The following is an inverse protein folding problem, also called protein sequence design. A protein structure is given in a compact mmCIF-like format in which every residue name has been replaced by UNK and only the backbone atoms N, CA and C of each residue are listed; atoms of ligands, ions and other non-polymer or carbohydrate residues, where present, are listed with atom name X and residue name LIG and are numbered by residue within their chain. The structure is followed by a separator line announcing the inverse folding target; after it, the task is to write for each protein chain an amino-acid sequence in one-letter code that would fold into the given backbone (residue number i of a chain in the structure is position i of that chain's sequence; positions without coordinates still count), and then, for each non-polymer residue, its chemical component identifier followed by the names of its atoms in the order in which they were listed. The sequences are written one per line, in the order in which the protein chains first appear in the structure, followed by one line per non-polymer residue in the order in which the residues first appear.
data_IF_578835571794
#
_entry.id   IF_578835571794
#
_cell.length_a   1.000
_cell.length_b   1.000
_cell.length_c   1.000
_cell.angle_alpha   90.00
_cell.angle_beta   90.00
_cell.angle_gamma   90.00
#
_symmetry.space_group_name_H-M   'P 1'
#
loop_
_entity.id
_entity.type
_entity.pdbx_description
1 polymer ?
#
# COMPACT_ATOMS: atom_id res chain seq x y z
N UNK A 1 7.96 -18.43 -10.16
CA UNK A 1 6.84 -18.71 -9.63
C UNK A 1 5.78 -17.58 -9.35
N UNK A 2 5.00 -17.50 -9.48
CA UNK A 2 4.25 -15.80 -9.46
C UNK A 2 3.62 -15.90 -8.07
N UNK A 3 3.77 -14.67 -7.49
CA UNK A 3 3.22 -14.21 -6.44
C UNK A 3 1.84 -13.98 -6.18
N UNK A 4 0.80 -14.39 -5.86
CA UNK A 4 -0.81 -13.96 -5.92
C UNK A 4 -1.15 -13.40 -4.77
N UNK A 5 -1.71 -12.00 -5.14
CA UNK A 5 -1.83 -10.81 -4.36
C UNK A 5 -3.67 -10.71 -4.52
N UNK A 6 -3.70 -10.27 -3.07
CA UNK A 6 -5.00 -9.70 -2.98
C UNK A 6 -5.43 -8.13 -2.43
N UNK A 7 -5.76 -7.24 -3.30
CA UNK A 7 -6.04 -5.84 -2.65
C UNK A 7 -6.72 -5.71 -2.03
N UNK A 8 -7.07 -4.89 -0.38
CA UNK A 8 -7.81 -4.70 0.38
C UNK A 8 -7.66 -3.26 0.14
N UNK A 9 -9.15 -2.67 -0.34
CA UNK A 9 -9.59 -1.82 -0.21
C UNK A 9 -9.39 -1.35 -1.81
N UNK A 10 -10.56 -1.28 -2.55
CA UNK A 10 -10.50 -1.14 -4.02
C UNK A 10 -11.50 -0.26 -4.66
N UNK A 11 -10.44 1.26 -3.84
CA UNK A 11 -10.64 2.38 -4.26
C UNK A 11 -9.82 2.72 -5.65
N UNK A 12 -9.98 4.47 -5.83
CA UNK A 12 -9.15 5.18 -6.92
C UNK A 12 -7.24 3.90 -6.98
N UNK A 13 -6.75 3.80 -5.44
CA UNK A 13 -5.56 3.39 -5.22
C UNK A 13 -5.20 2.00 -5.73
N UNK A 14 -6.48 1.34 -5.25
CA UNK A 14 -6.62 -0.49 -5.59
C UNK A 14 -6.63 -0.57 -6.99
N UNK A 15 -7.25 -0.04 -7.69
CA UNK A 15 -7.32 0.05 -9.12
C UNK A 15 -6.43 0.78 -9.89
N UNK A 16 -5.71 1.44 -9.55
CA UNK A 16 -4.23 2.25 -10.21
C UNK A 16 -3.43 0.92 -9.81
N UNK A 17 -3.00 0.48 -8.85
CA UNK A 17 -2.22 -0.78 -8.67
C UNK A 17 -2.49 -1.85 -9.49
N UNK A 18 -4.16 -2.42 -9.23
CA UNK A 18 -4.36 -3.93 -10.20
C UNK A 18 -3.84 -3.07 -11.57
N UNK A 19 -3.97 -1.85 -12.32
CA UNK A 19 -3.54 -1.46 -14.13
C UNK A 19 -1.94 -2.10 -13.71
N UNK A 20 -0.98 -1.76 -12.41
CA UNK A 20 0.10 -1.23 -12.32
C UNK A 20 1.04 -2.74 -12.25
N UNK A 21 0.80 -3.51 -11.30
CA UNK A 21 0.78 -4.87 -11.13
C UNK A 21 0.46 -5.61 -12.48
N UNK A 22 -0.46 -5.62 -13.44
CA UNK A 22 -0.61 -6.62 -14.40
C UNK A 22 0.74 -6.70 -15.76
N UNK A 23 1.42 -5.59 -15.73
CA UNK A 23 2.83 -5.72 -16.38
C UNK A 23 3.45 -6.02 -15.94
N UNK A 24 3.39 -6.52 -14.41
CA UNK A 24 4.85 -7.31 -13.67
C UNK A 24 4.73 -8.50 -14.02
N UNK A 25 5.53 -9.23 -14.59
CA UNK A 25 5.72 -10.82 -14.39
C UNK A 25 6.70 -10.87 -13.22
N UNK A 26 5.60 -12.35 -12.63
CA UNK A 26 5.54 -12.83 -11.18
C UNK A 26 4.99 -12.25 -10.68
N UNK A 27 3.66 -11.23 -10.45
CA UNK A 27 2.89 -10.97 -10.05
C UNK A 27 1.71 -11.17 -10.54
N UNK A 28 0.21 -11.46 -9.59
CA UNK A 28 -0.88 -11.64 -10.12
C UNK A 28 -1.67 -11.42 -9.59
N UNK A 29 -2.47 -10.09 -9.55
CA UNK A 29 -3.71 -9.48 -8.79
C UNK A 29 -4.71 -10.45 -8.88
N UNK A 30 -5.35 -11.64 -7.99
CA UNK A 30 -6.38 -12.99 -8.36
C UNK A 30 -7.26 -12.66 -7.49
N UNK A 31 -7.54 -11.59 -6.34
CA UNK A 31 -8.60 -10.63 -5.97
C UNK A 31 -8.64 -9.82 -5.40
N UNK A 32 -10.10 -9.19 -5.08
CA UNK A 32 -9.97 -7.83 -3.90
C UNK A 32 -11.03 -8.25 -2.62
N UNK A 33 -11.12 -6.98 -1.93
CA UNK A 33 -12.09 -7.30 -0.55
C UNK A 33 -12.32 -5.41 -0.82
N UNK A 34 -13.23 -5.27 -0.87
CA UNK A 34 -13.68 -3.81 -0.32
C UNK A 34 -15.18 -3.99 0.77
N UNK A 35 -15.51 -2.61 1.55
CA UNK A 35 -16.75 -2.69 2.10
C UNK A 35 -17.58 -2.03 1.45
N UNK A 36 -17.60 -1.18 0.39
CA UNK A 36 -18.61 -0.68 -0.79
C UNK A 36 -18.66 -1.44 -1.39
N UNK A 37 -20.51 -1.46 -1.73
CA UNK A 37 -20.94 -2.64 -2.82
C UNK A 37 -20.81 -1.96 -4.30
N UNK A 38 -20.22 -0.80 -4.48
CA UNK A 38 -19.86 -0.54 -5.63
C UNK A 38 -18.59 -0.69 -6.03
N UNK A 39 -17.43 -0.66 -5.31
CA UNK A 39 -16.17 -1.16 -5.30
C UNK A 39 -15.97 -2.90 -6.04
N UNK A 40 -16.71 -3.57 -4.99
CA UNK A 40 -17.14 -4.95 -5.16
C UNK A 40 -17.49 -5.35 -6.76
N UNK A 41 -18.48 -4.94 -7.44
CA UNK A 41 -18.53 -4.76 -8.39
C UNK A 41 -17.76 -4.34 -9.60
N UNK A 42 -17.07 -2.72 -9.20
CA UNK A 42 -15.14 -2.45 -10.12
C UNK A 42 -14.71 -3.56 -9.84
N UNK A 43 -14.28 -4.69 -8.86
CA UNK A 43 -13.57 -5.68 -9.12
C UNK A 43 -13.80 -6.37 -9.93
N UNK A 44 -15.12 -6.92 -9.76
CA UNK A 44 -15.15 -8.15 -10.56
C UNK A 44 -15.71 -8.00 -11.92
N UNK A 45 -15.72 -6.37 -12.61
CA UNK A 45 -15.87 -6.32 -13.84
C UNK A 45 -14.13 -6.24 -14.38
N UNK A 46 -13.43 -5.96 -13.39
CA UNK A 46 -12.23 -6.33 -13.89
C UNK A 46 -11.62 -8.09 -13.57
N UNK A 47 -12.45 -8.64 -13.81
CA UNK A 47 -12.59 -10.02 -13.89
C UNK A 47 -11.69 -10.44 -12.24
N UNK A 48 -11.38 -9.83 -10.73
CA UNK A 48 -11.01 -10.21 -9.97
C UNK A 48 -12.32 -11.04 -9.32
N UNK A 49 -11.70 -12.09 -8.64
CA UNK A 49 -12.04 -12.76 -7.42
C UNK A 49 -12.61 -11.65 -6.15
N UNK A 50 -13.93 -11.43 -5.97
CA UNK A 50 -14.76 -10.50 -5.05
C UNK A 50 -14.35 -11.43 -3.65
N UNK A 51 -13.97 -11.28 -2.88
CA UNK A 51 -14.04 -11.89 -1.12
C UNK A 51 -15.12 -11.55 -0.21
N UNK A 52 -15.93 -11.71 0.34
CA UNK A 52 -17.00 -11.21 1.61
C UNK A 52 -16.65 -10.41 2.57
N UNK A 53 -15.22 -10.75 2.66
CA UNK A 53 -14.57 -10.01 3.87
C UNK A 53 -13.25 -10.41 3.86
N UNK A 54 -12.25 -9.87 4.76
CA UNK A 54 -11.16 -9.47 4.76
C UNK A 54 -11.03 -11.11 5.26
N UNK A 55 -11.66 -11.63 6.17
CA UNK A 55 -10.86 -13.14 6.70
C UNK A 55 -11.08 -13.85 5.73
N UNK A 56 -12.78 -14.27 4.81
CA UNK A 56 -12.09 -14.56 3.80
C UNK A 56 -11.44 -14.83 2.79
N UNK A 57 -10.52 -13.77 2.47
CA UNK A 57 -9.41 -13.50 1.55
C UNK A 57 -7.76 -13.83 2.31
N UNK A 58 -8.23 -13.91 3.60
CA UNK A 58 -6.61 -14.32 4.44
C UNK A 58 -7.20 -15.83 4.45
N UNK A 59 -8.05 -16.64 4.61
CA UNK A 59 -8.22 -18.11 4.66
C UNK A 59 -8.22 -18.54 3.29
N UNK A 60 -7.95 -17.81 2.20
CA UNK A 60 -7.50 -18.74 1.05
C UNK A 60 -6.22 -18.85 0.78
N UNK A 61 -5.83 -19.99 0.77
CA UNK A 61 -4.42 -20.36 0.60
C UNK A 61 -3.30 -20.45 -0.31
N UNK A 62 -4.29 -20.09 -1.55
CA UNK A 62 -3.66 -19.78 -2.94
C UNK A 62 -3.03 -18.53 -3.35
N UNK A 63 -3.33 -17.85 -1.55
CA UNK A 63 -2.79 -16.18 -1.75
C UNK A 63 -2.05 -15.94 -1.16
N UNK A 64 -0.91 -15.44 -1.71
CA UNK A 64 0.34 -14.77 -0.87
C UNK A 64 0.84 -13.71 -0.22
N UNK A 65 0.01 -12.74 -0.93
CA UNK A 65 0.15 -11.28 -0.58
C UNK A 65 -1.08 -10.33 -0.09
N UNK A 66 -1.02 -9.57 0.62
CA UNK A 66 -2.41 -8.41 1.22
C UNK A 66 -1.49 -7.16 0.13
N UNK A 67 -2.63 -6.26 -0.06
CA UNK A 67 -1.79 -5.26 -0.76
C UNK A 67 -3.09 -4.30 -0.11
N UNK A 68 -2.80 -3.32 0.93
CA UNK A 68 -3.43 -2.41 1.64
C UNK A 68 -3.41 -1.29 1.28
N UNK A 69 -4.64 -0.85 0.62
CA UNK A 69 -5.13 0.11 0.21
C UNK A 69 -6.65 1.16 0.48
N UNK A 70 -6.73 0.80 1.81
CA UNK A 70 -8.01 1.48 2.15
C UNK A 70 -7.50 2.46 2.70
N UNK A 71 -7.94 3.44 3.74
CA UNK A 71 -8.18 4.92 4.52
C UNK A 71 -6.76 4.76 5.71
N UNK A 72 -6.25 5.18 6.10
CA UNK A 72 -4.89 5.30 7.01
C UNK A 72 -5.29 4.54 8.32
N UNK A 73 -6.48 4.48 8.92
CA UNK A 73 -6.62 4.12 10.49
C UNK A 73 -6.87 2.85 10.61
N UNK A 74 -7.55 2.19 9.54
CA UNK A 74 -7.41 0.79 8.84
C UNK A 74 -6.31 0.31 8.60
N UNK A 75 -5.03 0.67 8.03
CA UNK A 75 -3.89 -0.07 7.74
C UNK A 75 -3.49 -1.25 8.59
N UNK A 76 -3.03 -0.50 10.22
CA UNK A 76 -2.43 -1.17 10.97
C UNK A 76 -3.44 -2.55 11.38
N UNK A 77 -4.96 -2.53 11.60
CA UNK A 77 -5.92 -3.69 11.59
C UNK A 77 -5.38 -4.61 10.68
N UNK A 78 -5.59 -4.27 9.61
CA UNK A 78 -5.54 -5.24 8.03
C UNK A 78 -4.15 -5.79 7.78
N UNK A 79 -2.53 -4.84 7.93
CA UNK A 79 -1.59 -5.51 8.00
C UNK A 79 -1.04 -6.77 9.08
N UNK A 80 -1.92 -6.57 10.28
CA UNK A 80 -1.57 -7.49 11.51
C UNK A 80 -2.74 -8.72 11.21
N UNK A 81 -3.89 -8.52 10.83
CA UNK A 81 -4.47 -9.84 10.65
C UNK A 81 -3.59 -10.47 9.19
N UNK A 82 -3.06 -9.78 8.76
CA UNK A 82 -2.78 -10.69 6.76
C UNK A 82 -1.18 -11.25 7.77
N UNK A 83 -0.19 -10.80 8.48
CA UNK A 83 0.56 -11.01 8.79
C UNK A 83 0.37 -12.46 9.87
N UNK A 84 -0.61 -12.36 10.63
CA UNK A 84 -0.90 -13.35 11.72
C UNK A 84 -1.25 -14.41 10.72
N UNK A 85 -2.10 -14.18 9.86
CA UNK A 85 -2.39 -15.19 8.39
C UNK A 85 -1.27 -15.89 7.98
N UNK A 86 -0.26 -15.16 8.04
CA UNK A 86 1.11 -15.82 6.92
C UNK A 86 0.99 -15.22 5.74
N UNK A 87 0.18 -14.27 5.33
CA UNK A 87 0.22 -13.58 4.10
C UNK A 87 1.60 -12.49 4.10
N UNK A 88 2.17 -12.00 3.41
CA UNK A 88 3.29 -11.19 3.17
C UNK A 88 2.21 -9.70 3.17
N UNK A 89 2.93 -8.40 3.48
CA UNK A 89 2.28 -7.45 3.06
C UNK A 89 2.40 -6.10 2.75
N UNK A 90 2.09 -5.64 1.75
CA UNK A 90 2.67 -3.75 1.42
C UNK A 90 1.29 -3.09 1.43
N UNK A 91 1.85 -2.38 1.77
CA UNK A 91 0.88 -1.19 2.60
C UNK A 91 0.72 0.27 1.84
N UNK A 92 -0.36 0.88 1.82
CA UNK A 92 -0.14 2.83 1.49
C UNK A 92 0.73 3.04 2.18
N UNK A 93 0.75 4.35 1.89
CA UNK A 93 1.34 5.15 2.69
C UNK A 93 0.16 6.41 2.91
N UNK A 94 0.40 7.03 4.06
CA UNK A 94 1.33 6.62 5.38
C UNK A 94 0.73 4.90 6.04
N UNK A 95 2.30 4.72 6.25
CA UNK A 95 1.68 3.41 6.87
C UNK A 95 0.94 2.99 7.85
N UNK A 96 1.06 3.56 8.82
CA UNK A 96 0.27 3.86 10.42
C UNK A 96 0.12 4.90 10.41
N UNK A 97 -0.73 5.25 12.17
CA UNK A 97 -1.17 6.49 12.43
C UNK A 97 0.09 7.05 13.43
N UNK A 98 1.25 6.32 13.83
CA UNK A 98 2.23 6.28 14.67
C UNK A 98 3.89 5.19 14.97
N UNK A 99 4.42 5.76 14.99
CA UNK A 99 5.92 5.05 14.97
C UNK A 99 5.41 4.04 16.00
N UNK A 100 4.79 3.85 16.99
CA UNK A 100 4.74 2.54 17.52
C UNK A 100 3.94 1.71 17.38
N UNK A 101 2.44 2.07 16.09
CA UNK A 101 2.03 1.12 15.69
C UNK A 101 2.93 0.70 14.67
N UNK A 102 3.65 1.45 13.85
CA UNK A 102 4.59 1.22 12.86
C UNK A 102 5.70 -0.01 13.11
N UNK A 103 6.04 0.11 14.72
CA UNK A 103 7.52 -1.02 15.09
C UNK A 103 6.27 -1.95 15.88
N UNK A 104 5.00 -2.10 16.29
CA UNK A 104 4.30 -3.51 16.46
C UNK A 104 4.34 -4.43 15.14
N UNK A 105 4.05 -3.64 14.03
CA UNK A 105 3.46 -4.21 12.65
C UNK A 105 4.84 -5.16 12.11
N UNK A 106 5.98 -4.12 11.80
CA UNK A 106 7.26 -4.87 12.12
C UNK A 106 7.79 -5.85 13.08
N UNK A 107 7.74 -5.65 14.23
CA UNK A 107 7.82 -6.79 15.09
C UNK A 107 7.03 -7.97 14.59
N UNK A 108 5.89 -7.69 14.16
CA UNK A 108 5.15 -9.23 14.15
C UNK A 108 5.78 -9.81 12.44
N UNK A 109 6.16 -8.94 12.16
CA UNK A 109 6.34 -9.04 10.12
C UNK A 109 7.41 -10.04 10.57
N UNK A 110 8.47 -9.56 11.56
CA UNK A 110 10.08 -10.01 12.10
C UNK A 110 9.73 -11.51 12.27
N UNK A 111 8.67 -11.84 13.33
CA UNK A 111 8.46 -13.05 14.32
C UNK A 111 7.80 -13.54 13.51
N UNK A 112 7.02 -13.48 12.32
CA UNK A 112 6.63 -14.49 11.35
C UNK A 112 7.68 -14.72 10.34
N UNK A 113 8.75 -14.23 10.15
CA UNK A 113 9.19 -14.38 8.57
C UNK A 113 8.87 -13.93 7.68
N UNK A 114 7.82 -13.42 7.64
CA UNK A 114 7.50 -12.24 6.67
C UNK A 114 7.66 -10.93 6.15
N UNK A 115 7.46 -10.54 4.98
CA UNK A 115 7.62 -9.16 4.27
C UNK A 115 6.89 -8.19 4.77
N UNK A 116 7.31 -7.32 5.51
CA UNK A 116 6.08 -5.97 5.28
C UNK A 116 6.96 -4.57 4.52
N UNK A 117 5.97 -4.28 3.51
CA UNK A 117 6.57 -3.39 3.11
C UNK A 117 5.74 -2.42 3.05
N UNK A 118 6.43 -0.69 2.77
CA UNK A 118 5.58 0.82 2.52
C UNK A 118 5.63 0.84 0.80
N UNK A 119 4.50 1.21 0.53
CA UNK A 119 4.17 1.78 -0.59
C UNK A 119 5.15 3.59 -0.70
N UNK A 120 6.27 3.61 -0.27
CA UNK A 120 6.49 5.07 -0.34
C UNK A 120 7.93 4.79 -2.07
N UNK A 121 6.52 4.85 -2.77
CA UNK A 121 6.87 5.22 -4.63
C UNK A 121 7.45 6.50 -4.73
N UNK A 122 7.61 7.83 -3.87
CA UNK A 122 8.46 8.96 -4.30
C UNK A 122 9.81 8.50 -4.28
N UNK A 123 10.75 7.31 -3.50
CA UNK A 123 11.98 6.89 -3.35
C UNK A 123 12.48 6.37 -4.97
N UNK A 124 11.27 6.21 -6.07
CA UNK A 124 11.81 6.11 -7.09
C UNK A 124 11.67 7.50 -8.16
N UNK A 125 11.19 8.12 -7.88
CA UNK A 125 10.80 9.37 -8.55
C UNK A 125 11.94 10.07 -9.18
N UNK A 126 12.51 10.39 -10.47
CA UNK A 126 13.85 10.68 -11.14
C UNK A 126 14.28 11.86 -10.40
N UNK A 127 13.83 12.85 -9.84
CA UNK A 127 14.15 14.07 -8.75
C UNK A 127 14.83 13.71 -7.31
N UNK A 128 14.13 12.68 -6.79
CA UNK A 128 14.74 12.22 -5.89
C UNK A 128 16.24 11.22 -5.50
N UNK A 129 15.90 10.60 -7.02
CA UNK A 129 17.38 9.66 -7.62
C UNK A 129 18.44 10.53 -8.06
N UNK A 130 18.01 12.11 -8.63
CA UNK A 130 19.21 12.49 -9.11
C UNK A 130 19.78 13.78 -8.08
N UNK A 131 19.02 14.06 -6.72
CA UNK A 131 19.46 14.17 -6.00
C UNK A 131 20.35 13.44 -5.11
N UNK A 132 19.92 12.19 -5.06
CA UNK A 132 20.40 11.18 -4.08
C UNK A 132 21.89 10.87 -4.93
N UNK A 133 22.00 10.89 -5.88
CA UNK A 133 22.86 10.73 -6.99
C UNK A 133 23.95 11.34 -6.40
N UNK A 134 23.74 12.90 -6.59
CA UNK A 134 24.63 14.18 -6.46
C UNK A 134 25.38 14.27 -4.86
N UNK A 135 24.17 13.66 -3.66
CA UNK A 135 24.90 13.38 -2.40
C UNK A 135 25.66 12.52 -2.31
N UNK A 136 24.74 11.24 -3.02
CA UNK A 136 26.37 9.85 -2.60
C UNK A 136 27.54 10.11 -3.34
N UNK A 137 27.70 10.93 -4.14
CA UNK A 137 29.07 10.93 -4.66
C UNK A 137 29.68 12.46 -4.63
N UNK A 138 29.17 13.29 -3.76
CA UNK A 138 29.41 14.28 -3.30
C UNK A 138 29.91 15.03 -4.45
N UNK A 139 29.22 15.16 -5.53
CA UNK A 139 29.69 15.65 -6.59
C UNK A 139 29.74 17.61 -6.31
N UNK A 140 29.08 18.43 -5.55
CA UNK A 140 29.04 19.78 -5.14
C UNK A 140 29.01 20.11 -3.73
N UNK A 141 29.92 19.28 -3.22
CA UNK A 141 30.66 18.85 -1.68
C UNK A 141 29.60 19.05 -0.79
N UNK A 142 29.88 19.08 0.00
CA UNK A 142 28.46 18.92 1.44
C UNK A 142 27.16 19.39 1.40
N UNK A 143 25.93 19.01 0.66
CA UNK A 143 24.64 19.54 0.92
C UNK A 143 24.33 19.93 2.24
N UNK A 144 23.99 21.42 2.36
CA UNK A 144 23.03 21.81 3.74
C UNK A 144 21.60 21.99 3.56
N UNK A 145 21.11 22.70 2.03
CA UNK A 145 19.91 22.41 1.95
C UNK A 145 19.27 21.69 0.77
N UNK A 146 18.09 21.06 0.64
CA UNK A 146 17.56 20.80 -0.12
C UNK A 146 15.86 21.42 -0.04
N UNK A 147 15.33 21.83 -0.93
CA UNK A 147 14.29 22.19 -1.46
C UNK A 147 13.54 21.58 -2.66
N UNK A 148 13.00 20.76 -2.78
CA UNK A 148 11.70 20.63 -3.57
C UNK A 148 10.18 21.09 -3.17
N UNK A 149 9.79 21.33 -4.04
CA UNK A 149 8.19 21.70 -4.51
C UNK A 149 7.32 20.92 -5.61
N UNK A 150 6.06 20.41 -4.72
CA UNK A 150 5.20 19.93 -5.16
C UNK A 150 3.72 20.79 -5.60
N UNK A 151 3.43 20.92 -6.99
CA UNK A 151 2.26 21.84 -7.02
C UNK A 151 1.34 21.09 -7.10
N UNK A 152 0.02 20.93 -6.54
CA UNK A 152 -1.55 20.23 -7.62
C UNK A 152 -2.74 21.25 -7.67
N UNK A 153 -3.11 21.25 -8.45
CA UNK A 153 -4.82 21.63 -8.78
C UNK A 153 -5.78 21.13 -8.44
N UNK A 154 -5.61 20.03 -7.69
CA UNK A 154 -7.11 19.12 -7.79
C UNK A 154 -7.91 19.59 -6.44
N UNK A 155 -7.29 20.97 -6.14
CA UNK A 155 -7.95 20.89 -4.08
C UNK A 155 -8.00 19.77 -3.14
N UNK A 156 -8.62 20.19 -2.27
CA UNK A 156 -8.80 19.66 -1.04
C UNK A 156 -9.67 18.16 -1.47
N UNK A 157 -9.87 17.28 -0.97
CA UNK A 157 -10.74 16.04 -1.53
C UNK A 157 -11.90 15.98 -0.25
N UNK A 158 -12.84 16.06 -0.67
CA UNK A 158 -14.18 15.75 0.20
C UNK A 158 -14.13 14.33 0.70
N UNK A 159 -13.27 13.45 0.75
CA UNK A 159 -13.79 12.26 1.29
C UNK A 159 -13.34 12.29 3.09
N UNK A 160 -12.51 10.85 3.13
CA UNK A 160 -11.90 10.32 4.46
C UNK A 160 -10.48 11.50 4.63
N UNK A 161 -10.35 11.36 4.00
CA UNK A 161 -8.38 12.45 4.37
C UNK A 161 -8.70 13.61 4.95
N UNK A 162 -10.47 14.58 4.92
CA UNK A 162 -9.84 15.28 5.90
C UNK A 162 -10.99 14.83 7.28
N UNK A 163 -10.87 13.68 7.71
CA UNK A 163 -11.46 13.09 8.35
C UNK A 163 -9.88 12.96 9.36
N UNK A 164 -10.20 13.57 10.47
CA UNK A 164 -8.97 13.59 11.28
C UNK A 164 -8.89 12.21 12.17
N UNK A 165 -10.04 11.52 12.07
CA UNK A 165 -10.34 10.37 12.73
C UNK A 165 -9.64 9.08 11.92
N UNK A 166 -9.50 9.14 10.42
CA UNK A 166 -8.89 8.43 9.58
C UNK A 166 -7.72 8.78 9.44
N UNK A 167 -7.16 9.28 10.20
CA UNK A 167 -5.50 9.87 9.53
C UNK A 167 -5.17 10.85 8.39
N UNK A 168 -6.37 11.51 8.24
CA UNK A 168 -6.75 12.89 7.38
C UNK A 168 -6.34 14.42 8.16
N UNK A 169 -6.49 15.38 7.59
CA UNK A 169 -6.21 16.75 8.38
C UNK A 169 -5.17 17.50 7.65
#
# INVERSE_FOLDING_TARGET
MTHRLVIVGYGTMGVTHRQKLADIAGVEVVGAVDINPIREQYAAEDGLRVYPSLAAALEDQSTDFVFVCTPNDSHRPIAEAALRAGKHVMCEKPAMLSSAELETVVALARQKGLVFAIHQNRRWDEDFLTIKELYDRQTIGPIHYIETRSHGSRGIPGDWRNLKASGGG
#
